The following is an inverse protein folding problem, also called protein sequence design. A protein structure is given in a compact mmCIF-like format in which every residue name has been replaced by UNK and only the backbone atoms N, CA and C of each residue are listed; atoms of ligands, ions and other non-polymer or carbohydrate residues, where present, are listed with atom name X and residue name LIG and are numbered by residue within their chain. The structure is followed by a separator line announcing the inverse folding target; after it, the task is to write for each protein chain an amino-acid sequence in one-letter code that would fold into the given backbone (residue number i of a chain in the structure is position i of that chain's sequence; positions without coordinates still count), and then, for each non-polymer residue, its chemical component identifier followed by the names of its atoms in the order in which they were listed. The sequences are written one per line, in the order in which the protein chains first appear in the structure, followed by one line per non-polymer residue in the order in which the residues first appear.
data_IF_841659583899
#
_entry.id   IF_841659583899
#
_cell.length_a   1.000
_cell.length_b   1.000
_cell.length_c   1.000
_cell.angle_alpha   90.00
_cell.angle_beta   90.00
_cell.angle_gamma   90.00
#
_symmetry.space_group_name_H-M   'P 1'
#
loop_
_entity.id
_entity.type
_entity.pdbx_description
1 polymer ?
#
# COMPACT_ATOMS: atom_id res chain seq x y z
N UNK A 1 -56.32 -4.82 -18.22
CA UNK A 1 -56.15 -4.21 -16.68
C UNK A 1 -55.51 -5.45 -15.44
N UNK A 2 -55.93 -6.41 -15.91
CA UNK A 2 -55.67 -7.41 -14.72
C UNK A 2 -53.96 -8.05 -14.75
N UNK A 3 -53.30 -7.93 -15.93
CA UNK A 3 -52.29 -8.54 -16.30
C UNK A 3 -51.32 -7.67 -15.43
N UNK A 4 -51.19 -6.32 -15.94
CA UNK A 4 -50.05 -5.16 -15.90
C UNK A 4 -50.13 -5.03 -13.94
N UNK A 5 -51.68 -5.43 -13.49
CA UNK A 5 -51.27 -5.14 -11.96
C UNK A 5 -50.73 -6.21 -11.40
N UNK A 6 -50.62 -7.56 -11.83
CA UNK A 6 -49.76 -8.46 -11.22
C UNK A 6 -48.48 -8.62 -11.69
N UNK A 7 -47.87 -7.48 -12.87
CA UNK A 7 -46.41 -7.19 -13.46
C UNK A 7 -46.01 -6.51 -11.72
N UNK A 8 -46.66 -5.42 -11.77
CA UNK A 8 -46.23 -4.56 -10.72
C UNK A 8 -46.24 -4.84 -9.48
N UNK A 9 -46.87 -5.77 -8.92
CA UNK A 9 -47.05 -6.74 -7.67
C UNK A 9 -45.66 -7.63 -7.59
N UNK A 10 -45.77 -8.50 -8.43
CA UNK A 10 -44.18 -8.94 -8.45
C UNK A 10 -42.86 -8.24 -8.71
N UNK A 11 -42.60 -6.94 -8.67
CA UNK A 11 -41.31 -6.21 -8.77
C UNK A 11 -41.30 -5.63 -7.41
N UNK A 12 -42.21 -5.13 -6.63
CA UNK A 12 -42.44 -4.84 -5.52
C UNK A 12 -41.65 -6.29 -4.19
N UNK A 13 -42.40 -7.62 -4.06
CA UNK A 13 -42.37 -8.76 -3.97
C UNK A 13 -40.45 -8.78 -4.22
N UNK A 14 -40.25 -8.76 -5.03
CA UNK A 14 -38.49 -8.67 -5.51
C UNK A 14 -37.60 -7.92 -5.30
N UNK A 15 -38.13 -6.54 -5.38
CA UNK A 15 -37.29 -5.50 -4.38
C UNK A 15 -37.40 -5.87 -3.10
N UNK A 16 -38.05 -6.16 -2.16
CA UNK A 16 -38.34 -6.15 -0.64
C UNK A 16 -37.25 -7.50 0.01
N UNK A 17 -36.81 -8.70 -1.09
CA UNK A 17 -36.40 -9.59 -0.66
C UNK A 17 -34.80 -8.95 -1.08
N UNK A 18 -34.67 -8.16 -2.32
CA UNK A 18 -32.84 -7.61 -2.01
C UNK A 18 -32.79 -6.83 -1.22
N UNK A 19 -33.53 -5.94 0.12
CA UNK A 19 -33.35 -5.22 1.27
C UNK A 19 -33.34 -6.03 2.05
N UNK A 20 -33.75 -7.33 2.51
CA UNK A 20 -33.91 -8.01 3.91
C UNK A 20 -32.30 -8.51 3.97
N UNK A 21 -31.36 -8.23 3.07
CA UNK A 21 -29.86 -9.45 3.50
C UNK A 21 -29.17 -8.40 3.99
N UNK A 22 -28.56 -8.13 5.39
CA UNK A 22 -27.24 -8.07 5.73
C UNK A 22 -27.23 -7.65 7.52
N UNK A 23 -27.32 -8.65 8.58
CA UNK A 23 -27.04 -8.32 9.24
C UNK A 23 -25.67 -8.11 9.67
N UNK A 24 -25.14 -7.20 9.87
CA UNK A 24 -23.27 -7.41 10.35
C UNK A 24 -23.11 -7.35 11.53
N UNK A 25 -23.01 -8.67 11.89
CA UNK A 25 -22.55 -8.66 13.70
C UNK A 25 -21.26 -8.17 14.00
N UNK A 26 -21.13 -6.58 14.04
CA UNK A 26 -19.03 -6.67 14.52
C UNK A 26 -18.97 -7.09 15.58
N UNK A 27 -18.09 -8.64 16.18
CA UNK A 27 -17.46 -8.75 17.44
C UNK A 27 -16.04 -8.02 17.45
N UNK A 28 -15.74 -6.97 18.22
CA UNK A 28 -14.54 -6.71 18.22
C UNK A 28 -14.20 -7.27 19.41
N UNK A 29 -12.65 -8.17 19.08
CA UNK A 29 -11.63 -8.92 19.90
C UNK A 29 -11.02 -7.85 20.66
N UNK A 30 -10.44 -7.82 21.82
CA UNK A 30 -9.45 -6.89 22.15
C UNK A 30 -8.35 -7.36 21.63
N UNK A 31 -7.56 -6.02 20.94
CA UNK A 31 -5.85 -6.63 20.67
C UNK A 31 -5.13 -5.81 21.67
N UNK A 32 -4.26 -7.10 21.92
CA UNK A 32 -3.13 -6.28 22.92
C UNK A 32 -2.42 -5.28 22.43
N UNK A 33 -2.14 -4.32 23.36
CA UNK A 33 -1.90 -3.46 22.81
C UNK A 33 -0.12 -3.53 23.34
N UNK A 34 0.64 -2.92 22.25
CA UNK A 34 2.36 -3.02 22.74
C UNK A 34 2.89 -1.81 23.20
N UNK A 35 3.24 -1.60 24.43
CA UNK A 35 3.19 -0.18 24.79
C UNK A 35 5.25 0.19 24.26
N UNK A 36 5.79 1.29 24.13
CA UNK A 36 6.88 1.42 23.50
C UNK A 36 8.06 0.88 24.86
N UNK A 37 7.56 0.57 26.32
CA UNK A 37 7.68 0.17 27.48
C UNK A 37 8.33 -1.40 27.55
N UNK A 38 7.81 -2.06 26.55
CA UNK A 38 7.82 -3.47 26.39
C UNK A 38 8.61 -3.95 24.97
N UNK A 39 9.53 -2.76 24.69
CA UNK A 39 10.37 -3.00 23.41
C UNK A 39 11.02 -2.46 24.07
N UNK A 40 12.30 -3.31 23.51
CA UNK A 40 13.77 -2.86 23.52
C UNK A 40 14.21 -2.13 22.27
N UNK A 41 14.28 -0.57 22.42
CA UNK A 41 14.64 -0.11 21.30
C UNK A 41 15.86 0.55 21.27
N UNK A 42 16.54 0.01 19.75
CA UNK A 42 18.17 0.49 19.55
C UNK A 42 17.88 1.77 18.85
N UNK A 43 19.41 1.83 18.33
CA UNK A 43 19.87 2.88 17.88
C UNK A 43 19.11 3.21 16.33
N UNK A 44 19.51 4.78 15.76
CA UNK A 44 18.48 5.09 14.85
C UNK A 44 19.47 4.04 13.35
N UNK A 45 18.47 3.32 12.84
CA UNK A 45 19.22 3.07 11.47
C UNK A 45 18.76 3.67 10.46
N UNK A 46 19.02 3.63 9.14
CA UNK A 46 18.85 4.29 7.92
C UNK A 46 19.00 3.17 6.61
N UNK A 47 18.46 3.33 5.71
CA UNK A 47 18.35 2.97 4.19
C UNK A 47 17.99 4.13 3.17
N UNK A 48 18.56 3.78 2.11
CA UNK A 48 18.26 4.47 0.71
C UNK A 48 17.78 4.11 -0.14
N UNK A 49 17.42 4.35 -1.15
CA UNK A 49 17.02 4.35 -2.52
C UNK A 49 16.98 5.46 -3.81
N UNK A 50 17.11 4.95 -4.39
CA UNK A 50 17.85 5.42 -5.97
C UNK A 50 16.55 5.35 -6.88
N UNK A 51 16.11 6.54 -7.65
CA UNK A 51 14.97 6.03 -8.78
C UNK A 51 15.38 7.01 -9.83
N UNK A 52 15.67 6.63 -11.32
CA UNK A 52 15.87 7.45 -12.28
C UNK A 52 14.39 7.70 -12.89
N UNK A 53 13.74 8.15 -12.84
CA UNK A 53 12.45 8.34 -13.97
C UNK A 53 12.78 9.34 -15.12
N UNK A 54 12.25 8.98 -16.22
CA UNK A 54 12.14 9.43 -17.71
C UNK A 54 10.67 9.60 -17.85
N UNK A 55 10.09 10.34 -17.90
CA UNK A 55 8.80 10.41 -18.28
C UNK A 55 7.54 10.04 -17.15
N UNK A 56 8.44 9.67 -15.94
CA UNK A 56 7.61 9.42 -15.11
C UNK A 56 7.93 7.82 -14.98
N UNK A 57 8.24 7.42 -15.83
CA UNK A 57 8.82 5.74 -15.66
C UNK A 57 10.24 5.53 -15.26
N UNK A 58 10.36 4.35 -14.16
CA UNK A 58 11.46 4.07 -13.89
C UNK A 58 11.59 2.50 -14.74
N UNK A 59 12.50 2.66 -15.85
CA UNK A 59 12.80 1.60 -17.05
C UNK A 59 13.34 0.81 -16.65
N UNK A 60 14.70 1.22 -15.47
CA UNK A 60 15.36 -0.04 -14.89
C UNK A 60 14.55 -0.76 -14.00
N UNK A 61 13.55 -0.65 -13.51
CA UNK A 61 12.91 -1.33 -12.49
C UNK A 61 11.57 -2.19 -13.51
N UNK A 62 11.27 -1.64 -14.41
CA UNK A 62 10.47 -1.87 -15.00
C UNK A 62 11.29 -3.51 -15.90
N UNK A 63 12.39 -3.18 -16.30
CA UNK A 63 12.97 -4.39 -16.57
C UNK A 63 13.66 -5.09 -15.77
N UNK A 64 13.17 -4.86 -14.50
CA UNK A 64 13.72 -5.79 -13.42
C UNK A 64 12.62 -7.03 -13.08
N UNK A 65 13.07 -8.30 -13.11
CA UNK A 65 12.05 -9.30 -12.73
C UNK A 65 11.29 -9.70 -11.31
N UNK A 66 12.14 -9.01 -10.58
CA UNK A 66 11.57 -9.31 -8.97
C UNK A 66 12.36 -8.13 -8.53
N UNK A 67 11.11 -7.08 -8.06
CA UNK A 67 11.42 -6.14 -7.20
C UNK A 67 10.57 -6.28 -6.01
N UNK A 68 11.73 -5.98 -4.92
CA UNK A 68 11.26 -6.22 -3.39
C UNK A 68 10.56 -4.52 -2.97
N UNK A 69 9.86 -4.51 -2.65
CA UNK A 69 9.57 -2.89 -1.97
C UNK A 69 8.76 -3.42 -0.54
N UNK A 70 8.92 -2.61 0.11
CA UNK A 70 8.27 -2.60 1.62
C UNK A 70 6.97 -1.06 1.79
N UNK A 71 6.11 -1.61 2.40
CA UNK A 71 5.31 -0.23 3.79
C UNK A 71 4.83 -0.68 5.11
N UNK A 72 5.07 0.06 5.43
CA UNK A 72 5.05 0.60 6.94
C UNK A 72 3.31 1.04 7.29
N UNK A 73 3.22 -0.02 8.32
CA UNK A 73 1.35 0.82 8.44
C UNK A 73 0.26 0.50 7.32
N UNK A 74 -0.44 0.46 7.62
CA UNK A 74 -1.75 1.09 6.89
C UNK A 74 -1.88 2.13 5.97
N UNK A 75 -0.52 2.58 5.27
CA UNK A 75 0.18 3.63 4.33
C UNK A 75 -0.87 2.83 2.93
N UNK A 76 -1.61 3.85 3.03
CA UNK A 76 -2.78 4.00 1.50
C UNK A 76 -1.81 4.66 0.67
N UNK A 77 -0.49 5.07 0.81
CA UNK A 77 -0.11 5.10 -0.58
C UNK A 77 -0.13 3.96 -1.78
N UNK A 78 -1.21 4.19 -1.91
CA UNK A 78 -1.93 2.87 -2.98
C UNK A 78 -0.22 2.99 -4.10
N UNK A 79 0.57 1.86 -4.21
CA UNK A 79 0.96 1.93 -5.91
C UNK A 79 0.40 2.58 -6.64
N UNK A 80 0.50 3.34 -7.03
CA UNK A 80 -0.16 3.99 -8.57
C UNK A 80 0.30 2.69 -9.42
N UNK A 81 -0.51 1.69 -9.36
CA UNK A 81 -0.94 1.03 -10.65
C UNK A 81 -1.35 1.65 -11.60
N UNK A 82 -0.79 1.71 -12.99
CA UNK A 82 -1.29 2.73 -13.86
C UNK A 82 -1.86 1.26 -14.61
N UNK A 83 -3.50 1.41 -14.36
CA UNK A 83 -4.07 0.29 -14.99
C UNK A 83 -5.52 1.01 -15.54
N UNK A 84 -5.91 0.64 -16.51
CA UNK A 84 -6.48 1.19 -16.90
C UNK A 84 -7.77 0.67 -16.09
N UNK A 85 -8.80 1.65 -15.65
CA UNK A 85 -9.63 1.00 -14.94
C UNK A 85 -11.27 0.11 -15.71
N UNK A 86 -10.36 -1.37 -15.58
CA UNK A 86 -11.67 -2.35 -15.76
C UNK A 86 -11.98 -3.32 -14.86
N UNK A 87 -12.57 -2.80 -14.02
CA UNK A 87 -14.21 -3.77 -13.08
C UNK A 87 -12.79 -4.26 -11.98
N UNK A 88 -13.85 -4.68 -10.73
CA UNK A 88 -13.54 -5.59 -9.56
C UNK A 88 -12.93 -6.92 -9.52
N UNK A 89 -11.83 -7.41 -10.27
CA UNK A 89 -11.45 -8.80 -9.96
C UNK A 89 -9.96 -8.64 -9.65
N UNK A 90 -9.48 -9.31 -8.84
CA UNK A 90 -8.14 -9.42 -8.99
C UNK A 90 -7.10 -10.09 -9.59
N UNK A 91 -7.25 -9.87 -11.09
CA UNK A 91 -5.99 -10.11 -12.19
C UNK A 91 -5.11 -9.45 -11.41
N UNK A 92 -3.73 -10.03 -11.43
CA UNK A 92 -2.36 -10.04 -11.82
C UNK A 92 -2.78 -9.41 -13.08
N UNK A 93 -2.85 -7.92 -13.40
CA UNK A 93 -2.66 -7.00 -14.22
C UNK A 93 -1.37 -7.20 -14.81
N UNK A 94 -0.70 -7.24 -16.42
CA UNK A 94 0.28 -6.84 -16.40
C UNK A 94 0.58 -5.40 -16.65
N UNK A 95 0.58 -4.64 -15.39
CA UNK A 95 0.28 -3.22 -14.93
C UNK A 95 1.77 -2.54 -14.78
N UNK A 96 2.04 -1.95 -15.35
CA UNK A 96 3.21 -1.09 -14.79
C UNK A 96 2.98 -0.75 -13.41
N UNK A 97 3.87 -1.39 -12.52
CA UNK A 97 3.90 -1.56 -11.11
C UNK A 97 4.81 0.07 -10.51
N UNK A 98 4.60 1.08 -10.61
CA UNK A 98 4.89 2.16 -10.02
C UNK A 98 5.05 1.91 -8.38
N UNK A 99 6.35 1.21 -8.44
CA UNK A 99 6.73 1.71 -6.90
C UNK A 99 7.32 2.72 -6.55
N UNK A 100 6.93 3.48 -5.21
CA UNK A 100 7.81 4.78 -4.59
C UNK A 100 9.12 4.07 -4.34
N UNK A 101 9.94 5.40 -4.86
CA UNK A 101 10.65 5.72 -4.31
C UNK A 101 11.14 4.98 -2.79
N UNK A 102 9.67 5.65 -1.68
CA UNK A 102 9.77 5.39 -0.14
C UNK A 102 10.08 4.10 0.06
N UNK A 103 9.40 3.62 -0.85
CA UNK A 103 8.99 1.96 -0.32
C UNK A 103 10.09 1.19 -0.69
N UNK A 104 11.09 1.35 -1.54
CA UNK A 104 12.55 1.10 -1.82
C UNK A 104 13.16 1.57 -0.96
N UNK A 105 13.36 2.72 -0.41
CA UNK A 105 14.36 2.96 0.72
C UNK A 105 14.06 2.36 1.87
N UNK A 106 12.76 2.21 2.08
CA UNK A 106 11.84 1.16 3.58
C UNK A 106 12.60 -0.11 3.18
N UNK A 107 12.54 -0.71 2.19
CA UNK A 107 13.01 -1.86 1.68
C UNK A 107 14.50 -2.24 1.92
N UNK A 108 15.24 -0.99 1.71
CA UNK A 108 16.75 -1.15 1.80
C UNK A 108 17.10 -0.94 3.30
N UNK A 109 16.18 -0.41 3.91
CA UNK A 109 16.68 -0.46 5.82
C UNK A 109 15.84 -1.73 6.35
N UNK A 110 14.47 -2.13 5.89
CA UNK A 110 14.67 -3.42 6.53
C UNK A 110 15.29 -4.47 6.01
N UNK A 111 15.94 -4.63 5.10
CA UNK A 111 16.74 -6.15 4.48
C UNK A 111 17.81 -5.94 5.47
N UNK A 112 18.81 -4.73 5.51
CA UNK A 112 19.50 -4.18 6.29
C UNK A 112 19.41 -4.73 7.78
N UNK A 113 18.56 -4.92 8.15
CA UNK A 113 17.97 -4.75 9.95
C UNK A 113 17.04 -5.71 10.14
N UNK A 114 16.95 -7.18 9.59
CA UNK A 114 16.30 -8.04 9.81
C UNK A 114 16.11 -8.89 11.11
N UNK A 115 16.57 -8.17 12.12
CA UNK A 115 16.88 -8.84 13.21
C UNK A 115 16.05 -8.45 13.57
N UNK A 116 15.15 -6.99 13.30
CA UNK A 116 14.78 -6.40 14.37
C UNK A 116 12.88 -6.62 13.91
N UNK A 117 12.33 -6.70 14.97
CA UNK A 117 10.90 -7.22 14.83
C UNK A 117 10.08 -5.86 14.70
N UNK A 118 10.45 -4.36 14.95
CA UNK A 118 9.19 -3.15 14.73
C UNK A 118 10.24 -2.20 14.63
N UNK A 119 9.60 -1.40 13.75
CA UNK A 119 10.11 0.00 13.17
C UNK A 119 9.50 0.95 13.51
N UNK A 120 10.08 2.03 14.49
CA UNK A 120 9.28 2.90 15.12
C UNK A 120 9.59 4.59 14.28
N UNK A 121 8.99 5.61 14.09
CA UNK A 121 8.61 6.44 13.54
C UNK A 121 9.56 6.54 12.46
N UNK A 122 9.69 5.98 11.19
CA UNK A 122 10.27 6.29 9.74
C UNK A 122 10.11 8.09 9.44
N UNK A 123 11.50 8.37 9.41
CA UNK A 123 11.76 9.40 8.40
C UNK A 123 12.28 9.99 6.98
N UNK A 124 11.55 10.00 6.16
CA UNK A 124 11.84 10.27 4.82
C UNK A 124 12.39 11.61 4.80
N UNK A 125 13.62 11.63 3.54
CA UNK A 125 13.81 12.83 3.38
C UNK A 125 14.29 12.25 1.74
N UNK A 126 13.97 13.15 0.52
CA UNK A 126 13.37 13.11 -1.01
C UNK A 126 13.87 14.52 -1.29
N UNK A 127 14.61 13.98 -2.22
CA UNK A 127 15.63 14.69 -3.07
C UNK A 127 15.67 14.67 -4.43
N UNK A 128 15.42 15.49 -5.49
CA UNK A 128 14.99 15.24 -6.97
C UNK A 128 15.87 16.19 -7.92
N UNK A 129 16.89 15.93 -8.50
CA UNK A 129 17.78 16.60 -9.04
C UNK A 129 16.87 15.70 -10.78
N UNK A 130 17.70 16.88 -11.76
CA UNK A 130 17.24 16.45 -13.16
C UNK A 130 16.43 17.90 -13.20
N UNK A 131 15.81 17.24 -15.00
CA UNK A 131 15.08 18.35 -15.63
C UNK A 131 13.37 17.74 -15.54
N UNK A 132 13.12 17.93 -14.12
CA UNK A 132 11.49 17.78 -14.42
C UNK A 132 10.52 18.38 -15.60
N UNK A 133 9.49 17.61 -16.22
CA UNK A 133 9.16 16.56 -15.91
C UNK A 133 9.47 15.34 -17.06
N UNK A 134 10.80 15.83 -17.68
CA UNK A 134 11.09 14.77 -18.94
C UNK A 134 11.91 13.92 -18.53
N UNK A 135 12.96 14.18 -17.53
CA UNK A 135 14.00 13.56 -16.90
C UNK A 135 14.62 13.75 -15.27
N UNK A 136 14.28 12.86 -14.31
CA UNK A 136 14.81 13.38 -12.87
C UNK A 136 14.93 12.01 -12.16
N UNK A 137 16.07 12.22 -11.25
CA UNK A 137 16.55 11.32 -10.27
C UNK A 137 15.84 11.31 -8.97
N UNK A 138 15.21 10.71 -8.52
CA UNK A 138 14.73 10.73 -7.32
C UNK A 138 15.76 10.04 -6.14
N UNK A 139 16.11 10.67 -4.98
CA UNK A 139 17.05 9.99 -3.89
C UNK A 139 16.17 10.19 -2.69
N UNK A 140 15.96 9.28 -2.43
CA UNK A 140 15.09 9.01 -0.65
C UNK A 140 16.16 8.42 0.37
N UNK A 141 16.04 8.61 1.60
CA UNK A 141 16.43 8.49 2.50
C UNK A 141 15.60 8.44 3.61
N UNK A 142 15.86 7.14 4.44
CA UNK A 142 14.81 6.43 5.32
C UNK A 142 15.60 6.45 6.86
N UNK A 143 15.37 7.14 7.91
CA UNK A 143 15.94 7.01 9.05
C UNK A 143 14.88 6.95 10.03
N UNK A 144 14.88 5.30 10.63
CA UNK A 144 14.71 5.28 11.98
C UNK A 144 14.92 4.25 12.90
N UNK A 145 14.16 4.43 13.86
CA UNK A 145 14.78 3.44 15.23
C UNK A 145 13.66 2.50 15.38
N UNK A 146 14.44 1.12 14.97
CA UNK A 146 14.30 -0.32 15.46
C UNK A 146 13.91 -0.87 16.54
N UNK A 147 13.15 -1.95 17.18
CA UNK A 147 12.99 -2.31 18.19
C UNK A 147 12.42 -3.91 18.11
N UNK A 148 12.90 -4.55 19.16
CA UNK A 148 13.07 -5.71 19.38
C UNK A 148 11.92 -6.12 20.22
N UNK A 149 10.95 -7.27 20.36
CA UNK A 149 9.97 -7.32 21.37
C UNK A 149 10.36 -8.14 22.55
N UNK A 150 10.68 -7.36 23.67
CA UNK A 150 10.91 -8.11 25.25
C UNK A 150 10.31 -9.85 25.84
#
# INVERSE_FOLDING_TARGET
MRKIMKSKILFFITLFILVSGCTMVNHSVPTSMIYLSDLNISDEVWGQAKSTKILGIDFKRLMKRNIESANVGLSTTSIPLITANIGPTAVQTIGLTIIDTESLALNDLLNKNKEYDILISPKFSKTTEGFWPIYWTETVMVKARVGTIK
#
